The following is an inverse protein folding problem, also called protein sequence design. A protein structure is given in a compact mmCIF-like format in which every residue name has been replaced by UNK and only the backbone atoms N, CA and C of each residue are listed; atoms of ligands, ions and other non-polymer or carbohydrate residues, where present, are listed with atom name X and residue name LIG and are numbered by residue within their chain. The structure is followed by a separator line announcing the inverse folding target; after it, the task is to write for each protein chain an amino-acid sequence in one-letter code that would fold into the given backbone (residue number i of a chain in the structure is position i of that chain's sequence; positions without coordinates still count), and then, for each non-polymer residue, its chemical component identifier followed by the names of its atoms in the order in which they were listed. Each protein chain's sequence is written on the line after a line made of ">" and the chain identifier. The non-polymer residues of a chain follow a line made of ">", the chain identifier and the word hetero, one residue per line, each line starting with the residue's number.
data_IF_878142555643
#
_entry.id   IF_878142555643
#
_cell.length_a   1.000
_cell.length_b   1.000
_cell.length_c   1.000
_cell.angle_alpha   90.00
_cell.angle_beta   90.00
_cell.angle_gamma   90.00
#
_symmetry.space_group_name_H-M   'P 1'
#
loop_
_entity.id
_entity.type
_entity.pdbx_description
1 polymer ?
#
# COMPACT_ATOMS: atom_id res chain seq x y z
N UNK A 1 14.13 25.50 15.45
CA UNK A 1 13.79 24.02 15.62
C UNK A 1 14.02 23.20 14.38
N UNK A 2 14.86 22.42 13.81
CA UNK A 2 14.39 21.95 12.71
C UNK A 2 13.42 21.51 11.91
N UNK A 3 12.37 22.06 10.88
CA UNK A 3 11.79 21.69 10.34
C UNK A 3 11.38 19.91 10.64
N UNK A 4 10.38 19.38 10.60
CA UNK A 4 10.16 18.10 10.13
C UNK A 4 10.29 17.61 8.92
N UNK A 5 10.63 18.08 8.08
CA UNK A 5 11.49 17.79 6.70
C UNK A 5 13.02 17.42 6.95
N UNK A 6 13.01 18.08 7.65
CA UNK A 6 15.20 18.34 8.03
C UNK A 6 14.64 17.09 8.90
N UNK A 7 14.28 16.57 10.02
CA UNK A 7 13.85 15.20 10.68
C UNK A 7 13.64 14.13 10.46
N UNK A 8 12.87 14.14 8.77
CA UNK A 8 12.49 12.97 7.97
C UNK A 8 13.82 12.73 7.02
N UNK A 9 14.69 13.39 6.47
CA UNK A 9 15.45 13.21 5.57
C UNK A 9 16.47 13.05 5.84
N UNK A 10 16.89 13.19 7.63
CA UNK A 10 18.27 12.41 8.26
C UNK A 10 17.71 10.59 8.58
N UNK A 11 16.39 10.69 7.91
CA UNK A 11 16.02 8.76 8.00
C UNK A 11 16.86 8.72 6.43
N UNK A 12 16.89 9.33 5.32
CA UNK A 12 16.84 9.16 4.18
C UNK A 12 18.54 8.44 3.76
N UNK A 13 19.16 9.75 4.20
CA UNK A 13 20.80 9.61 4.23
C UNK A 13 21.73 8.35 4.73
N UNK A 14 21.19 7.64 5.45
CA UNK A 14 21.97 6.60 6.56
C UNK A 14 21.92 5.67 5.24
N UNK A 15 21.87 5.50 3.89
CA UNK A 15 22.17 4.42 2.92
C UNK A 15 22.65 4.95 1.78
N UNK A 16 24.04 5.08 1.42
CA UNK A 16 24.60 4.54 0.45
C UNK A 16 25.83 3.50 0.39
N UNK A 17 25.61 2.42 -0.49
CA UNK A 17 26.39 1.20 0.02
C UNK A 17 25.77 -0.29 0.75
N UNK A 18 25.59 -0.96 -0.61
CA UNK A 18 25.36 -2.05 -0.40
C UNK A 18 25.27 -2.76 -1.99
N UNK A 19 26.11 -2.87 -2.63
CA UNK A 19 26.31 -3.56 -3.74
C UNK A 19 26.50 -4.80 -3.55
N UNK A 20 26.08 -6.10 -3.91
CA UNK A 20 26.12 -7.48 -3.80
C UNK A 20 27.10 -8.45 -4.35
N UNK A 21 28.37 -8.27 -3.72
CA UNK A 21 29.78 -8.56 -3.77
C UNK A 21 29.73 -9.95 -4.80
N UNK A 22 30.62 -9.68 -5.28
CA UNK A 22 31.29 -11.09 -6.50
C UNK A 22 31.80 -11.57 -5.44
N UNK A 23 31.64 -13.47 -5.35
CA UNK A 23 32.48 -14.04 -4.17
C UNK A 23 34.04 -14.01 -4.86
N UNK A 24 35.11 -13.75 -4.21
CA UNK A 24 36.23 -14.88 -3.81
C UNK A 24 36.64 -14.61 -2.45
N UNK A 25 37.08 -15.18 -1.76
CA UNK A 25 37.57 -15.61 -0.22
C UNK A 25 39.16 -15.15 -0.48
N UNK A 26 39.49 -14.49 1.06
CA UNK A 26 40.99 -14.64 1.71
C UNK A 26 40.93 -14.01 2.72
N UNK A 27 41.53 -14.56 3.78
CA UNK A 27 41.98 -14.33 5.23
C UNK A 27 42.58 -12.97 5.60
N UNK A 28 41.59 -12.20 6.80
CA UNK A 28 42.08 -11.22 7.14
C UNK A 28 41.32 -10.37 9.06
N UNK A 29 42.63 -10.86 9.80
CA UNK A 29 42.28 -10.80 11.13
C UNK A 29 42.28 -9.35 11.59
N UNK A 30 41.41 -8.57 12.37
CA UNK A 30 41.79 -8.06 13.78
C UNK A 30 41.00 -6.50 14.01
N UNK A 31 40.26 -7.03 15.25
CA UNK A 31 40.19 -5.65 16.32
C UNK A 31 39.23 -4.36 16.10
N UNK A 32 38.79 -4.13 17.36
CA UNK A 32 37.91 -2.63 17.68
C UNK A 32 38.38 -1.76 17.47
N UNK A 33 36.80 -0.68 17.25
CA UNK A 33 37.14 0.59 17.43
C UNK A 33 35.19 1.14 17.24
N UNK A 34 34.58 1.90 17.69
CA UNK A 34 34.60 2.23 19.44
C UNK A 34 33.22 2.84 20.05
N UNK A 35 32.83 3.78 20.66
CA UNK A 35 31.73 3.81 21.20
C UNK A 35 31.70 6.05 21.07
N UNK A 36 30.14 6.35 21.10
CA UNK A 36 29.97 7.87 21.19
C UNK A 36 30.37 9.20 20.87
N UNK A 37 29.17 9.48 21.25
CA UNK A 37 28.96 11.21 20.76
C UNK A 37 28.34 11.29 19.56
N UNK A 38 27.15 12.66 19.77
CA UNK A 38 27.37 13.70 21.20
C UNK A 38 25.82 14.57 20.91
N UNK A 39 25.44 15.41 21.69
CA UNK A 39 24.47 15.93 22.42
C UNK A 39 24.80 17.63 22.37
N UNK A 40 24.18 18.49 22.04
CA UNK A 40 23.89 19.61 23.11
C UNK A 40 24.21 20.94 22.23
N UNK A 41 23.10 22.26 22.58
CA UNK A 41 23.56 23.43 22.49
C UNK A 41 23.03 24.31 21.39
N UNK A 42 22.30 25.41 21.44
CA UNK A 42 22.24 26.45 21.40
C UNK A 42 20.71 27.13 21.23
N UNK A 43 19.81 27.98 21.78
CA UNK A 43 19.68 29.15 21.85
C UNK A 43 18.98 29.84 21.38
N UNK A 44 17.52 30.95 22.05
CA UNK A 44 16.60 31.74 21.88
C UNK A 44 17.13 33.11 20.99
N UNK A 45 15.41 33.87 20.51
CA UNK A 45 15.45 35.09 20.40
C UNK A 45 14.55 34.96 20.09
N UNK A 46 13.73 36.63 21.37
CA UNK A 46 12.53 36.65 20.95
C UNK A 46 12.91 38.37 21.14
N UNK A 47 11.83 38.57 20.10
CA UNK A 47 11.59 39.93 20.08
C UNK A 47 10.23 40.27 19.05
N UNK A 48 9.25 41.03 19.71
CA UNK A 48 8.09 41.31 18.69
C UNK A 48 8.06 42.55 18.08
N UNK A 49 7.08 42.44 16.86
CA UNK A 49 6.34 43.54 16.30
C UNK A 49 5.31 42.98 16.10
N UNK A 50 4.33 43.96 15.64
CA UNK A 50 3.52 44.75 16.45
C UNK A 50 2.67 45.76 15.34
N UNK A 51 1.13 44.92 15.31
CA UNK A 51 0.39 45.53 15.37
C UNK A 51 -0.46 45.90 13.89
N UNK A 52 -1.56 46.02 13.75
CA UNK A 52 -2.91 46.41 13.06
C UNK A 52 -3.18 45.68 11.55
N UNK A 53 -4.67 45.96 11.63
CA UNK A 53 -5.69 45.67 10.70
C UNK A 53 -5.05 44.64 9.23
N UNK A 54 -6.03 44.32 8.81
CA UNK A 54 -7.08 43.71 8.88
C UNK A 54 -8.04 44.27 7.83
N UNK A 55 -8.13 42.91 6.54
CA UNK A 55 -8.99 42.75 5.58
C UNK A 55 -9.56 41.91 5.27
N UNK A 56 -11.02 41.34 4.81
CA UNK A 56 -11.28 40.83 4.32
C UNK A 56 -10.90 40.33 3.09
N UNK A 57 -10.14 39.35 2.51
CA UNK A 57 -10.11 38.89 1.09
C UNK A 57 -10.95 37.64 1.23
N UNK A 58 -11.75 37.60 0.06
CA UNK A 58 -12.45 36.41 0.47
C UNK A 58 -11.27 35.09 -0.44
N UNK A 59 -11.37 33.90 -0.24
CA UNK A 59 -10.52 32.99 -0.42
C UNK A 59 -11.37 32.57 -1.62
N UNK A 60 -10.59 32.73 -3.04
CA UNK A 60 -10.94 32.18 -4.24
C UNK A 60 -10.08 30.91 -4.28
N UNK A 61 -10.65 29.84 -4.28
CA UNK A 61 -10.07 28.53 -3.84
C UNK A 61 -8.98 28.01 -4.54
N UNK A 62 -7.73 26.98 -4.09
CA UNK A 62 -6.76 26.84 -4.55
C UNK A 62 -6.73 25.35 -5.56
N UNK A 63 -8.15 25.38 -5.90
CA UNK A 63 -8.11 24.44 -7.00
C UNK A 63 -8.58 24.78 -8.58
N UNK A 64 -7.95 26.34 -8.52
CA UNK A 64 -7.52 27.02 -9.86
C UNK A 64 -6.18 26.78 -10.45
N UNK A 65 -5.37 25.83 -9.77
CA UNK A 65 -4.11 25.81 -10.05
C UNK A 65 -3.30 24.62 -10.63
N UNK A 66 -3.82 23.57 -10.47
CA UNK A 66 -3.98 22.36 -11.60
C UNK A 66 -4.98 22.57 -12.60
N UNK A 67 -4.51 23.12 -14.02
CA UNK A 67 -5.13 23.06 -15.47
C UNK A 67 -5.44 21.19 -15.54
N UNK A 68 -6.19 20.33 -14.62
CA UNK A 68 -6.93 19.45 -15.09
C UNK A 68 -8.05 19.54 -15.34
N UNK A 69 -8.57 19.48 -16.73
CA UNK A 69 -9.69 19.66 -17.52
C UNK A 69 -10.28 18.40 -17.43
N UNK A 70 -10.93 18.52 -16.01
CA UNK A 70 -11.86 17.08 -15.85
C UNK A 70 -13.48 17.95 -15.99
N UNK A 71 -13.95 16.93 -16.78
CA UNK A 71 -15.43 17.78 -17.19
C UNK A 71 -16.19 17.58 -15.75
N UNK A 72 -16.89 18.72 -15.82
CA UNK A 72 -17.65 19.05 -14.32
C UNK A 72 -18.80 18.24 -14.19
N UNK A 73 -19.27 17.73 -14.65
CA UNK A 73 -20.02 16.72 -15.33
C UNK A 73 -20.08 15.21 -14.22
N UNK A 74 -18.61 14.89 -14.67
CA UNK A 74 -17.89 13.24 -14.27
C UNK A 74 -17.61 13.93 -12.46
N UNK A 75 -17.14 15.09 -12.20
CA UNK A 75 -16.45 15.57 -10.95
C UNK A 75 -17.97 15.26 -10.21
N UNK A 76 -19.04 15.93 -9.73
CA UNK A 76 -20.49 16.42 -9.48
C UNK A 76 -20.85 15.13 -8.91
N UNK A 77 -21.05 14.06 -9.58
CA UNK A 77 -21.58 12.45 -9.02
C UNK A 77 -20.66 11.55 -7.86
N UNK A 78 -19.26 12.36 -8.19
CA UNK A 78 -18.32 11.85 -6.96
C UNK A 78 -18.74 12.43 -5.68
N UNK A 79 -19.77 13.77 -5.50
CA UNK A 79 -20.05 14.10 -3.88
C UNK A 79 -20.78 13.61 -3.07
N UNK A 80 -21.08 11.89 -3.41
CA UNK A 80 -22.20 11.73 -2.11
C UNK A 80 -21.35 11.39 -0.99
N UNK A 81 -22.12 11.10 0.01
CA UNK A 81 -21.59 11.58 1.50
C UNK A 81 -20.32 10.25 2.07
N UNK A 82 -19.54 10.83 1.54
CA UNK A 82 -17.88 10.28 1.42
C UNK A 82 -17.77 9.78 2.96
N UNK A 83 -18.15 8.45 2.97
CA UNK A 83 -17.31 7.07 4.07
C UNK A 83 -17.49 5.73 3.21
N UNK A 84 -18.18 5.44 1.89
CA UNK A 84 -18.09 4.33 1.07
C UNK A 84 -16.73 3.63 0.46
N UNK A 85 -16.44 2.96 1.10
CA UNK A 85 -14.92 2.61 0.64
C UNK A 85 -14.79 2.29 -1.20
N UNK A 86 -14.10 2.82 -1.82
CA UNK A 86 -13.60 2.48 -3.05
C UNK A 86 -12.03 1.61 -3.32
N UNK A 87 -12.59 0.46 -4.13
CA UNK A 87 -11.24 -0.26 -4.21
C UNK A 87 -10.98 0.14 -5.60
N UNK A 88 -9.29 0.34 -5.16
CA UNK A 88 -8.69 0.94 -6.49
C UNK A 88 -7.18 0.35 -7.05
N UNK A 89 -7.26 0.09 -8.19
CA UNK A 89 -6.05 -0.58 -8.29
C UNK A 89 -5.24 0.27 -10.07
N UNK A 90 -3.96 0.31 -9.94
CA UNK A 90 -2.97 0.88 -10.97
C UNK A 90 -3.04 0.15 -11.88
N UNK A 91 -2.81 0.62 -13.49
CA UNK A 91 -2.73 0.07 -14.41
C UNK A 91 -2.37 0.91 -15.75
N UNK A 92 -0.98 0.37 -16.30
CA UNK A 92 -0.64 0.69 -17.59
C UNK A 92 -0.89 0.09 -18.76
N UNK A 93 -0.77 0.14 -19.96
CA UNK A 93 -0.89 -0.74 -21.28
C UNK A 93 -0.31 -2.04 -20.74
N UNK A 94 0.57 -2.55 -20.67
CA UNK A 94 1.69 -3.67 -20.43
C UNK A 94 0.86 -4.92 -19.18
N UNK A 95 -0.01 -4.31 -18.69
CA UNK A 95 -0.94 -5.13 -17.44
C UNK A 95 -2.47 -4.98 -17.90
N UNK A 96 -2.71 -4.68 -18.80
CA UNK A 96 -4.01 -4.39 -19.16
C UNK A 96 -4.80 -5.58 -19.59
N UNK A 97 -4.16 -7.13 -19.76
CA UNK A 97 -5.09 -8.09 -20.06
C UNK A 97 -5.50 -8.42 -18.53
N UNK A 98 -4.27 -8.59 -17.19
CA UNK A 98 -4.83 -8.49 -15.97
C UNK A 98 -5.84 -7.67 -15.47
N UNK A 99 -5.45 -6.57 -15.75
CA UNK A 99 -6.66 -5.37 -15.54
C UNK A 99 -8.20 -5.56 -15.67
N UNK A 100 -8.37 -6.59 -16.63
CA UNK A 100 -9.21 -6.86 -17.21
C UNK A 100 -10.08 -8.02 -16.51
N UNK A 101 -8.74 -9.02 -16.35
CA UNK A 101 -9.42 -10.00 -15.07
C UNK A 101 -9.56 -9.91 -13.99
N UNK A 102 -8.71 -8.69 -13.20
CA UNK A 102 -9.17 -7.97 -11.80
C UNK A 102 -10.70 -7.40 -12.04
N UNK A 103 -10.57 -6.44 -13.01
CA UNK A 103 -12.06 -6.13 -13.19
C UNK A 103 -13.69 -6.97 -13.47
N UNK A 104 -13.11 -7.72 -14.18
CA UNK A 104 -14.24 -8.89 -14.57
C UNK A 104 -14.56 -9.95 -12.98
N UNK A 105 -13.67 -9.83 -12.07
CA UNK A 105 -13.92 -10.67 -11.00
C UNK A 105 -14.34 -9.72 -9.90
N UNK A 106 -14.31 -8.30 -9.73
CA UNK A 106 -14.99 -7.63 -8.96
C UNK A 106 -16.11 -7.69 -8.98
N UNK A 107 -16.38 -7.36 -10.47
CA UNK A 107 -17.91 -7.30 -11.00
C UNK A 107 -18.64 -8.72 -10.90
N UNK A 108 -18.51 -9.94 -10.97
CA UNK A 108 -18.51 -11.14 -10.61
C UNK A 108 -18.83 -11.37 -9.45
N UNK A 109 -18.12 -11.06 -8.37
CA UNK A 109 -18.26 -11.19 -6.80
C UNK A 109 -19.35 -10.11 -6.50
N UNK A 110 -20.00 -9.37 -7.40
CA UNK A 110 -20.93 -8.12 -7.37
C UNK A 110 -20.25 -6.89 -6.50
N UNK A 111 -18.93 -6.73 -6.61
CA UNK A 111 -18.34 -4.97 -6.19
C UNK A 111 -19.06 -4.58 -7.27
N UNK A 112 -19.21 -2.60 -6.88
CA UNK A 112 -20.29 -1.71 -7.79
C UNK A 112 -18.80 -0.99 -7.67
N UNK A 113 -18.42 -0.82 -6.18
CA UNK A 113 -17.38 0.82 -6.07
C UNK A 113 -15.79 0.35 -6.55
N UNK A 114 -15.90 -0.23 -7.41
CA UNK A 114 -14.17 -0.60 -7.94
C UNK A 114 -13.70 0.26 -8.93
N UNK A 115 -12.46 0.38 -9.42
CA UNK A 115 -11.96 1.20 -10.03
C UNK A 115 -10.55 1.40 -10.74
N UNK A 116 -10.05 1.20 -11.63
CA UNK A 116 -8.85 1.22 -12.48
C UNK A 116 -8.70 3.00 -12.67
N UNK A 117 -7.33 3.31 -12.15
CA UNK A 117 -6.44 4.23 -12.31
C UNK A 117 -5.42 4.08 -13.45
N UNK A 118 -5.45 4.37 -15.03
CA UNK A 118 -4.94 4.57 -16.32
C UNK A 118 -3.75 5.56 -15.91
N UNK A 119 -2.76 4.57 -15.83
CA UNK A 119 -1.42 5.45 -15.44
C UNK A 119 -0.94 5.62 -17.41
N UNK A 120 -1.47 5.33 -18.04
CA UNK A 120 -1.00 6.06 -19.99
C UNK A 120 -3.00 6.00 -20.81
N UNK A 121 -2.60 7.15 -21.50
CA UNK A 121 -3.80 6.79 -22.03
C UNK A 121 -4.30 5.94 -23.62
N UNK A 122 -3.37 5.41 -23.52
CA UNK A 122 -3.90 4.06 -25.05
C UNK A 122 -4.52 3.02 -23.27
N UNK A 123 -4.24 2.51 -22.64
CA UNK A 123 -5.05 1.81 -21.41
C UNK A 123 -6.55 2.42 -21.04
N UNK A 124 -6.34 3.86 -21.04
CA UNK A 124 -6.86 4.63 -20.37
C UNK A 124 -8.39 4.37 -21.49
N UNK A 125 -8.01 4.55 -22.62
CA UNK A 125 -8.83 4.63 -23.53
C UNK A 125 -9.15 3.44 -24.41
N UNK A 126 -8.68 2.24 -24.18
CA UNK A 126 -9.17 0.70 -24.19
C UNK A 126 -9.74 0.36 -22.96
N UNK A 127 -9.69 0.61 -22.32
CA UNK A 127 -10.64 0.37 -20.52
C UNK A 127 -12.23 1.26 -21.02
N UNK A 128 -11.76 2.26 -21.11
CA UNK A 128 -13.07 3.40 -21.35
C UNK A 128 -14.04 2.53 -22.40
N UNK A 129 -13.46 2.69 -23.49
CA UNK A 129 -14.50 1.93 -24.87
C UNK A 129 -14.81 0.79 -24.19
N UNK A 130 -14.15 -0.04 -23.56
CA UNK A 130 -14.75 -1.71 -23.09
C UNK A 130 -15.49 -0.63 -21.88
N UNK A 131 -16.11 -0.20 -21.40
CA UNK A 131 -16.96 0.09 -20.96
C UNK A 131 -16.44 -0.55 -19.43
N UNK A 132 -15.29 0.07 -18.79
CA UNK A 132 -14.70 -0.12 -17.44
C UNK A 132 -15.19 1.63 -16.88
N UNK A 133 -15.18 1.35 -15.26
CA UNK A 133 -14.84 2.36 -14.02
C UNK A 133 -13.46 2.34 -13.87
N UNK A 134 -13.45 3.25 -14.74
CA UNK A 134 -11.39 3.63 -15.53
C UNK A 134 -11.28 5.46 -15.22
N UNK A 135 -10.35 5.58 -14.61
CA UNK A 135 -10.09 7.31 -14.48
C UNK A 135 -8.72 7.49 -15.15
N UNK A 136 -8.53 8.56 -15.71
CA UNK A 136 -6.97 9.01 -16.06
C UNK A 136 -5.71 9.23 -14.62
N UNK A 137 -4.85 8.74 -14.92
CA UNK A 137 -3.98 9.15 -13.84
C UNK A 137 -3.82 10.74 -14.09
N UNK A 138 -4.35 11.60 -12.60
CA UNK A 138 -4.69 13.14 -12.45
C UNK A 138 -2.75 13.34 -12.46
N UNK A 139 -2.44 14.56 -13.29
CA UNK A 139 -1.19 14.78 -13.50
C UNK A 139 -0.07 13.75 -13.83
N UNK A 140 -0.04 12.46 -14.24
CA UNK A 140 0.79 11.37 -14.12
C UNK A 140 0.26 10.38 -15.37
N UNK A 141 1.42 9.94 -16.13
CA UNK A 141 1.60 9.68 -17.17
C UNK A 141 3.18 8.70 -17.08
N UNK A 142 2.81 7.30 -17.24
CA UNK A 142 4.02 6.66 -17.51
C UNK A 142 4.24 6.39 -18.73
N UNK A 143 5.27 6.02 -19.22
CA UNK A 143 5.89 5.63 -20.35
C UNK A 143 6.64 4.48 -20.26
N UNK A 144 6.62 3.74 -21.64
CA UNK A 144 7.61 2.48 -21.27
C UNK A 144 9.07 2.93 -21.52
N UNK A 145 9.68 2.34 -20.03
CA UNK A 145 11.08 2.36 -19.35
C UNK A 145 10.74 3.07 -18.52
N UNK A 146 9.80 4.08 -18.11
CA UNK A 146 9.89 5.32 -16.88
C UNK A 146 10.15 4.04 -15.17
N UNK A 147 11.05 5.18 -14.52
CA UNK A 147 11.24 4.69 -12.90
C UNK A 147 9.48 4.34 -12.86
N UNK A 148 9.74 3.45 -12.16
CA UNK A 148 8.71 2.27 -10.75
C UNK A 148 8.79 3.65 -9.72
N UNK A 149 10.01 4.02 -9.59
CA UNK A 149 10.07 5.01 -8.66
C UNK A 149 8.93 6.50 -8.60
N UNK A 150 8.73 6.78 -9.55
CA UNK A 150 7.49 7.58 -9.59
C UNK A 150 6.14 7.14 -9.85
N UNK A 151 6.07 6.63 -10.63
CA UNK A 151 4.61 5.53 -9.98
C UNK A 151 4.75 5.13 -8.58
N UNK A 152 5.57 5.05 -7.70
CA UNK A 152 4.68 4.93 -6.26
C UNK A 152 4.91 5.69 -5.58
N UNK A 153 5.82 7.33 -5.99
CA UNK A 153 5.49 8.28 -5.59
C UNK A 153 4.16 9.24 -5.94
N UNK A 154 3.46 8.58 -7.66
CA UNK A 154 2.48 8.92 -7.79
C UNK A 154 0.96 8.13 -7.12
N UNK A 155 1.56 6.85 -6.64
CA UNK A 155 0.69 6.28 -5.67
C UNK A 155 0.25 6.50 -4.52
N UNK A 156 1.30 7.10 -3.84
CA UNK A 156 1.46 7.68 -2.43
C UNK A 156 0.67 8.85 -3.01
N UNK A 157 0.89 9.72 -3.56
CA UNK A 157 0.04 11.10 -3.68
C UNK A 157 -1.21 10.75 -4.00
N UNK A 158 -1.81 9.93 -4.85
CA UNK A 158 -3.22 9.51 -5.53
C UNK A 158 -4.12 9.19 -3.48
N UNK A 159 -3.69 8.18 -2.87
CA UNK A 159 -3.91 7.94 -1.85
C UNK A 159 -4.02 8.82 -0.91
N UNK A 160 -3.64 9.71 -0.67
CA UNK A 160 -3.58 11.30 -0.15
C UNK A 160 -3.98 12.38 -0.53
N UNK A 161 -4.79 12.21 -2.17
CA UNK A 161 -5.72 13.14 -2.39
C UNK A 161 -7.40 12.44 -2.75
N UNK A 162 -7.44 11.66 -2.06
CA UNK A 162 -8.42 10.85 -1.66
C UNK A 162 -8.72 10.85 -0.27
N UNK A 163 -7.88 10.19 0.28
CA UNK A 163 -8.27 10.53 1.99
C UNK A 163 -8.06 12.16 2.31
N UNK A 164 -7.74 13.36 1.63
CA UNK A 164 -8.20 14.37 1.76
C UNK A 164 -9.63 14.74 1.25
N UNK A 165 -9.95 14.01 0.59
CA UNK A 165 -11.32 13.72 0.11
C UNK A 165 -12.33 13.77 0.81
N UNK A 166 -12.17 12.97 1.86
CA UNK A 166 -13.21 11.88 2.71
C UNK A 166 -13.37 10.50 2.05
N UNK A 167 -12.54 10.39 1.35
CA UNK A 167 -12.81 8.97 0.51
C UNK A 167 -11.56 7.82 1.07
N UNK A 168 -12.12 6.60 1.87
CA UNK A 168 -11.69 5.05 2.18
C UNK A 168 -11.44 4.46 0.85
N UNK A 169 -10.19 4.25 1.12
CA UNK A 169 -9.81 3.86 -0.51
C UNK A 169 -9.12 1.98 -0.25
N UNK A 170 -9.46 1.21 -0.69
CA UNK A 170 -8.93 -0.03 -0.58
C UNK A 170 -8.32 -0.37 -1.82
N UNK A 171 -6.95 -0.45 -1.53
CA UNK A 171 -5.56 -0.40 -2.77
C UNK A 171 -5.56 -1.94 -3.09
N UNK A 172 -4.97 -2.10 -3.96
CA UNK A 172 -5.21 -3.35 -4.72
C UNK A 172 -4.16 -3.70 -6.21
N UNK A 173 -3.26 -4.23 -5.87
CA UNK A 173 -2.28 -4.98 -6.86
C UNK A 173 -3.27 -5.62 -7.85
N UNK A 174 -3.20 -5.20 -9.13
CA UNK A 174 -3.55 -6.08 -10.13
C UNK A 174 -3.60 -7.78 -10.07
N UNK A 175 -2.06 -8.19 -9.01
CA UNK A 175 -2.05 -9.34 -9.13
C UNK A 175 -2.85 -10.40 -7.77
N UNK A 176 -3.65 -9.27 -7.05
CA UNK A 176 -4.16 -9.62 -6.25
C UNK A 176 -5.86 -11.01 -6.61
N UNK A 177 -5.57 -11.73 -6.54
CA UNK A 177 -7.31 -12.82 -6.84
C UNK A 177 -8.29 -12.67 -5.99
N UNK A 178 -9.04 -12.02 -6.18
CA UNK A 178 -10.38 -11.90 -5.11
C UNK A 178 -11.31 -13.32 -5.01
N UNK A 179 -11.22 -14.19 -4.28
CA UNK A 179 -12.15 -15.39 -4.07
C UNK A 179 -13.75 -14.73 -3.71
N UNK A 180 -13.65 -14.04 -2.62
CA UNK A 180 -15.27 -13.84 -2.01
C UNK A 180 -15.34 -12.80 -2.31
N UNK A 181 -16.63 -12.57 -2.08
CA UNK A 181 -17.22 -11.27 -1.85
C UNK A 181 -17.52 -10.48 -0.16
N UNK A 182 -16.30 -9.21 0.40
CA UNK A 182 -16.83 -9.02 1.91
C UNK A 182 -16.67 -7.57 1.47
N UNK A 183 -17.75 -7.12 2.39
CA UNK A 183 -18.26 -5.70 2.12
C UNK A 183 -17.34 -5.05 3.18
N UNK A 184 -16.03 -4.22 2.17
CA UNK A 184 -15.21 -3.82 2.91
C UNK A 184 -15.49 -2.80 4.60
N UNK A 185 -16.91 -1.97 4.29
CA UNK A 185 -17.00 -1.67 5.84
C UNK A 185 -17.05 -2.68 6.88
N UNK A 186 -17.97 -3.93 6.31
CA UNK A 186 -18.09 -5.00 7.04
C UNK A 186 -16.61 -5.73 7.81
N UNK A 187 -15.82 -5.41 6.94
CA UNK A 187 -14.28 -5.69 7.42
C UNK A 187 -13.34 -4.64 8.29
N UNK A 188 -13.88 -3.30 7.97
CA UNK A 188 -12.68 -2.67 8.14
C UNK A 188 -13.27 -1.57 9.47
N UNK A 189 -14.82 -1.70 10.17
CA UNK A 189 -14.99 -1.51 11.01
C UNK A 189 -15.77 -2.48 11.69
N UNK A 190 -15.19 -3.45 12.28
CA UNK A 190 -15.72 -4.42 13.10
C UNK A 190 -15.44 -3.84 13.93
N UNK A 191 -16.04 -4.29 14.97
CA UNK A 191 -15.62 -3.79 16.90
C UNK A 191 -14.66 -4.42 17.35
N UNK A 192 -13.51 -3.66 17.80
CA UNK A 192 -12.27 -2.99 18.01
C UNK A 192 -11.58 -2.83 17.03
N UNK A 193 -12.08 -2.95 15.95
CA UNK A 193 -11.29 -2.01 14.66
C UNK A 193 -11.59 -0.34 14.42
N UNK A 194 -12.68 0.01 15.22
CA UNK A 194 -13.35 1.30 15.70
C UNK A 194 -11.94 2.47 14.99
N UNK A 195 -10.91 2.03 16.03
CA UNK A 195 -9.73 2.81 16.37
C UNK A 195 -8.97 2.73 14.92
N UNK A 196 -8.81 1.77 14.11
CA UNK A 196 -7.93 1.31 13.12
C UNK A 196 -7.95 2.46 12.44
N UNK A 197 -6.91 3.22 11.84
CA UNK A 197 -6.81 3.90 10.38
C UNK A 197 -6.55 3.46 9.28
N UNK A 198 -5.30 2.32 9.21
CA UNK A 198 -4.63 2.01 7.90
C UNK A 198 -4.67 0.31 8.15
N UNK A 199 -4.95 -0.23 7.68
CA UNK A 199 -5.00 -1.97 7.11
C UNK A 199 -4.09 -2.13 6.35
N UNK A 200 -3.37 -3.10 6.16
CA UNK A 200 -2.05 -4.00 5.29
C UNK A 200 -2.22 -4.99 5.33
N UNK A 201 -1.96 -6.42 4.14
CA UNK A 201 -1.45 -7.50 3.84
C UNK A 201 -0.56 -7.86 4.55
N UNK A 202 0.42 -9.24 4.79
CA UNK A 202 1.87 -8.94 5.36
C UNK A 202 2.40 -9.46 3.81
N UNK A 203 3.21 -8.67 3.93
CA UNK A 203 4.43 -8.98 2.58
C UNK A 203 5.54 -9.91 3.01
N UNK A 204 6.11 -10.52 1.58
CA UNK A 204 6.51 -11.93 1.23
C UNK A 204 8.43 -11.63 2.17
N UNK A 205 8.16 -10.44 3.21
CA UNK A 205 9.56 -10.60 4.05
C UNK A 205 10.12 -9.45 3.45
N UNK A 206 10.51 -8.25 2.48
CA UNK A 206 10.21 -7.08 1.89
C UNK A 206 10.12 -5.69 2.16
N UNK A 207 10.67 -5.32 2.69
CA UNK A 207 11.88 -4.58 2.84
C UNK A 207 11.98 -5.64 4.16
N UNK A 208 13.59 -6.22 4.06
CA UNK A 208 14.02 -7.08 5.04
C UNK A 208 14.61 -5.79 6.65
N UNK A 209 14.97 -4.78 6.00
CA UNK A 209 14.78 -4.45 7.41
C UNK A 209 13.72 -4.66 8.70
N UNK A 210 12.21 -4.52 7.96
CA UNK A 210 11.29 -4.79 8.83
C UNK A 210 10.72 -6.74 9.12
N UNK A 211 11.70 -7.32 7.99
CA UNK A 211 11.38 -8.45 8.86
C UNK A 211 12.18 -9.08 9.69
N UNK A 212 13.60 -8.31 9.53
CA UNK A 212 14.96 -8.36 10.49
C UNK A 212 14.23 -8.15 12.48
N UNK A 213 13.49 -6.80 12.17
CA UNK A 213 13.54 -6.10 13.14
C UNK A 213 11.79 -6.05 13.72
N UNK A 214 11.18 -6.85 12.75
CA UNK A 214 9.36 -7.33 13.42
C UNK A 214 9.23 -8.47 13.47
N UNK A 215 9.65 -9.38 13.02
CA UNK A 215 9.02 -11.18 12.12
C UNK A 215 8.61 -10.89 10.72
N UNK A 216 8.29 -9.80 10.69
CA UNK A 216 7.02 -9.71 9.22
C UNK A 216 7.94 -7.98 8.49
N UNK A 217 6.91 -7.96 7.46
CA UNK A 217 6.94 -6.76 6.25
C UNK A 217 5.48 -6.23 6.19
N UNK A 218 5.27 -5.30 6.68
CA UNK A 218 3.47 -4.81 5.94
C UNK A 218 4.20 -4.78 4.09
N UNK A 219 3.00 -5.06 3.46
CA UNK A 219 2.44 -4.77 2.29
C UNK A 219 1.76 -3.87 1.36
N UNK A 220 2.04 -2.91 0.66
CA UNK A 220 1.15 -1.74 0.01
C UNK A 220 0.50 -2.26 -1.14
N UNK A 221 0.96 -3.60 -1.66
CA UNK A 221 -0.17 -4.38 -2.79
C UNK A 221 -1.60 -5.19 -2.29
N UNK A 222 -1.77 -4.94 -1.21
CA UNK A 222 -3.20 -4.62 -0.52
C UNK A 222 -3.27 -4.21 0.72
N UNK A 223 -4.10 -2.95 0.44
CA UNK A 223 -4.06 -2.13 1.85
C UNK A 223 -5.24 -1.52 2.01
N UNK A 224 -5.93 -0.80 2.86
CA UNK A 224 -7.18 -0.23 3.21
C UNK A 224 -6.71 1.17 4.29
N UNK A 225 -7.02 2.28 3.40
CA UNK A 225 -6.67 3.57 3.89
C UNK A 225 -8.24 4.01 4.32
N UNK A 226 -8.51 4.63 5.64
CA UNK A 226 -9.48 4.98 5.86
C UNK A 226 -9.00 6.49 6.04
N UNK A 227 -10.40 7.54 5.26
CA UNK A 227 -10.06 9.14 5.18
C UNK A 227 -10.20 10.01 6.77
N UNK A 228 -8.94 9.56 7.81
CA UNK A 228 -8.80 10.23 8.74
C UNK A 228 -8.02 11.07 8.69
N UNK A 229 -7.73 12.22 9.98
CA UNK A 229 -6.61 13.24 10.09
C UNK A 229 -5.27 12.66 9.99
N UNK A 230 -5.12 11.40 10.53
CA UNK A 230 -4.18 10.36 11.13
C UNK A 230 -3.62 10.15 9.97
N UNK A 231 -4.25 9.26 8.62
CA UNK A 231 -4.20 8.47 7.67
C UNK A 231 -3.32 9.87 6.55
N UNK A 232 -4.21 10.90 6.49
CA UNK A 232 -4.04 12.13 5.70
C UNK A 232 -2.34 12.43 6.42
N UNK A 233 -2.27 12.96 7.58
CA UNK A 233 -0.62 12.82 8.03
C UNK A 233 0.56 12.24 7.67
N UNK A 234 0.13 10.65 7.79
CA UNK A 234 1.08 9.51 7.72
C UNK A 234 1.24 9.90 6.10
N UNK A 235 0.28 9.92 5.31
CA UNK A 235 0.94 10.09 4.04
C UNK A 235 1.20 10.36 3.58
N UNK A 236 1.23 11.92 4.32
CA UNK A 236 1.97 13.18 4.09
C UNK A 236 3.46 13.05 4.37
N UNK A 237 3.65 12.10 5.29
CA UNK A 237 5.49 11.76 6.06
C UNK A 237 5.44 11.05 4.96
N UNK A 238 4.86 9.93 4.58
CA UNK A 238 5.48 9.10 3.84
C UNK A 238 6.15 9.78 2.34
N UNK A 239 5.09 10.03 1.75
CA UNK A 239 5.07 11.41 0.83
C UNK A 239 6.56 12.04 0.74
N UNK A 240 6.47 12.74 1.69
CA UNK A 240 7.61 13.41 2.21
C UNK A 240 8.88 13.03 2.46
N UNK A 241 9.24 11.45 2.99
CA UNK A 241 10.53 10.62 1.87
C UNK A 241 10.27 10.10 0.85
N UNK A 242 9.51 9.87 0.40
CA UNK A 242 9.77 9.54 -1.08
C UNK A 242 10.07 10.74 -2.16
N UNK A 243 10.08 11.96 -1.72
CA UNK A 243 10.42 13.37 -2.47
C UNK A 243 11.60 13.33 -2.16
N UNK A 244 12.32 13.12 -1.12
CA UNK A 244 13.53 13.42 -0.73
C UNK A 244 14.61 12.25 -0.93
N UNK A 245 14.14 10.95 -1.46
CA UNK A 245 14.84 9.82 -1.88
C UNK A 245 14.45 10.14 -3.63
N UNK A 246 16.18 9.58 -3.43
CA UNK A 246 16.47 9.31 -5.27
C UNK A 246 15.51 7.86 -5.58
N UNK A 247 15.62 7.05 -5.13
CA UNK A 247 14.87 5.94 -5.16
C UNK A 247 13.06 5.98 -4.09
N UNK A 248 12.28 6.26 -4.84
CA UNK A 248 11.14 5.84 -3.84
C UNK A 248 10.72 4.19 -4.08
N UNK A 249 10.24 3.29 -3.16
CA UNK A 249 9.32 2.52 -3.06
C UNK A 249 8.09 2.17 -1.90
N UNK A 250 7.07 2.55 -2.48
CA UNK A 250 5.89 2.78 -1.75
C UNK A 250 5.89 1.49 -0.20
N UNK A 251 5.79 0.75 -0.28
CA UNK A 251 6.37 -0.29 0.16
C UNK A 251 7.88 -0.23 1.42
N UNK A 252 8.85 0.14 0.75
CA UNK A 252 10.01 0.34 1.54
C UNK A 252 9.94 1.46 2.41
N UNK A 253 9.02 2.56 1.88
CA UNK A 253 9.12 3.60 2.37
C UNK A 253 7.76 4.08 3.73
N UNK A 254 6.59 2.87 3.80
CA UNK A 254 5.84 2.83 4.47
C UNK A 254 6.72 2.20 5.67
N UNK A 255 6.89 0.94 5.66
CA UNK A 255 7.58 0.15 6.69
C UNK A 255 8.97 0.86 7.21
N UNK A 256 9.73 1.99 6.19
CA UNK A 256 10.99 2.59 7.28
C UNK A 256 10.23 3.52 8.31
N UNK A 257 8.69 4.38 7.28
CA UNK A 257 8.63 5.62 8.01
C UNK A 257 8.05 4.71 9.86
N UNK A 258 7.01 3.50 9.43
CA UNK A 258 6.77 2.87 10.73
C UNK A 258 7.81 2.47 11.99
N UNK A 259 8.33 1.95 11.41
CA UNK A 259 10.13 1.66 11.99
C UNK A 259 10.35 2.76 13.04
N UNK A 260 11.06 3.96 12.15
CA UNK A 260 11.85 4.73 12.59
C UNK A 260 11.53 6.21 12.93
N UNK A 261 10.46 6.69 12.69
CA UNK A 261 9.84 7.71 12.48
C UNK A 261 7.76 7.93 13.60
N UNK A 262 7.77 6.87 13.20
CA UNK A 262 6.31 6.33 14.53
C UNK A 262 6.71 5.59 15.14
N UNK A 263 7.46 4.84 15.30
CA UNK A 263 7.90 4.10 16.11
C UNK A 263 7.11 2.96 16.94
N UNK A 264 6.56 1.96 15.71
CA UNK A 264 4.83 1.45 15.83
C UNK A 264 5.17 0.17 16.90
N UNK A 265 4.69 0.33 18.20
CA UNK A 265 4.37 -0.85 18.65
C UNK A 265 3.54 -2.00 18.37
N UNK A 266 3.97 -3.40 18.19
CA UNK A 266 2.69 -4.17 17.44
C UNK A 266 2.68 -4.96 19.19
N UNK A 267 1.29 -5.29 18.66
CA UNK A 267 1.16 -6.35 19.58
C UNK A 267 1.64 -8.25 19.15
N UNK A 268 2.04 -8.86 19.94
CA UNK A 268 1.82 -9.88 20.61
C UNK A 268 0.82 -10.80 18.79
N UNK A 269 1.02 -11.53 18.30
CA UNK A 269 0.36 -12.36 17.12
C UNK A 269 -0.85 -12.44 17.87
N UNK A 270 -1.89 -12.35 17.29
CA UNK A 270 -3.81 -12.43 17.74
C UNK A 270 -3.75 -13.87 16.92
N UNK A 271 -4.54 -14.55 17.10
CA UNK A 271 -5.15 -15.32 16.52
C UNK A 271 -5.26 -15.00 15.14
N UNK A 272 -5.04 -16.18 14.60
CA UNK A 272 -4.50 -16.25 12.79
C UNK A 272 -3.28 -15.61 12.48
N UNK A 273 -2.52 -14.76 13.30
CA UNK A 273 -1.43 -13.78 12.93
C UNK A 273 -1.64 -12.53 12.44
N UNK A 274 -2.78 -12.17 12.61
CA UNK A 274 -3.34 -10.55 12.79
C UNK A 274 -2.22 -9.96 13.70
N UNK A 275 -1.90 -8.55 13.25
CA UNK A 275 -1.35 -7.95 14.62
C UNK A 275 -1.74 -6.48 14.58
N UNK A 276 -1.49 -5.61 15.79
CA UNK A 276 -1.62 -4.15 15.74
C UNK A 276 -1.01 -3.28 16.19
N UNK A 277 -0.73 -2.47 15.56
CA UNK A 277 0.33 -1.58 15.60
C UNK A 277 0.03 0.10 15.98
N UNK A 278 0.50 0.64 17.34
CA UNK A 278 0.21 1.42 18.11
C UNK A 278 1.28 2.74 17.81
N UNK A 279 1.37 3.68 17.16
CA UNK A 279 2.75 4.64 16.94
C UNK A 279 2.53 5.35 18.33
N UNK A 280 4.43 5.07 18.37
CA UNK A 280 4.51 5.89 20.01
C UNK A 280 5.23 7.04 19.99
N UNK A 281 4.79 7.76 18.59
CA UNK A 281 5.29 9.05 17.90
C UNK A 281 3.39 10.11 18.34
N UNK A 282 3.46 10.74 19.21
CA UNK A 282 2.28 11.43 19.95
C UNK A 282 2.24 12.71 18.75
N UNK A 283 3.02 12.76 17.53
CA UNK A 283 2.48 14.14 16.90
C UNK A 283 1.21 13.46 15.70
N UNK A 284 1.56 11.88 15.70
CA UNK A 284 0.36 10.79 14.19
C UNK A 284 0.31 9.68 15.35
N UNK A 285 -0.86 9.54 15.99
CA UNK A 285 -1.29 8.40 17.23
C UNK A 285 -1.65 7.24 16.45
N UNK A 286 -0.81 7.41 14.80
CA UNK A 286 -1.23 6.24 14.15
C UNK A 286 -2.13 4.42 14.51
N UNK A 287 -3.18 4.31 14.07
CA UNK A 287 -3.15 2.72 14.54
C UNK A 287 -3.24 1.68 13.58
N UNK A 288 -2.60 0.52 13.39
CA UNK A 288 -2.05 0.13 12.10
C UNK A 288 -2.73 -1.46 12.47
N UNK A 289 -3.33 -1.85 11.58
CA UNK A 289 -3.65 -3.55 11.84
C UNK A 289 -3.24 -4.62 10.26
N UNK A 290 -2.90 -5.42 10.38
CA UNK A 290 -2.43 -6.72 9.89
C UNK A 290 -3.60 -7.64 8.97
N UNK A 291 -3.85 -8.17 7.85
CA UNK A 291 -4.92 -8.61 7.48
C UNK A 291 -4.00 -9.93 6.87
N UNK A 292 -3.75 -10.71 8.13
CA UNK A 292 -3.16 -11.91 7.93
C UNK A 292 -3.28 -13.36 7.35
N UNK A 293 -4.97 -13.38 7.65
CA UNK A 293 -5.78 -14.05 7.19
C UNK A 293 -6.72 -14.29 6.15
N UNK A 294 -7.30 -12.74 6.14
CA UNK A 294 -7.92 -12.58 4.97
C UNK A 294 -7.63 -11.97 3.42
N UNK A 295 -5.84 -11.89 3.35
CA UNK A 295 -4.98 -12.03 2.08
C UNK A 295 -4.12 -12.63 2.30
N UNK A 296 -4.08 -14.13 2.55
CA UNK A 296 -2.62 -14.87 2.62
C UNK A 296 -1.89 -15.00 0.99
N UNK A 297 -0.52 -14.92 1.63
CA UNK A 297 0.92 -14.58 0.68
C UNK A 297 0.83 -16.10 0.24
N UNK A 298 1.19 -16.35 -1.20
CA UNK A 298 1.18 -17.67 -1.43
C UNK A 298 2.01 -18.11 -2.58
N UNK A 299 3.27 -19.06 -2.21
CA UNK A 299 4.42 -19.19 -3.72
C UNK A 299 3.36 -20.16 -4.28
N UNK A 300 3.86 -20.15 -5.74
CA UNK A 300 3.14 -20.69 -5.96
C UNK A 300 3.73 -22.04 -6.53
N UNK A 301 5.16 -22.38 -6.66
CA UNK A 301 5.82 -23.29 -6.84
C UNK A 301 6.23 -24.45 -5.29
N UNK A 302 4.92 -23.80 -4.23
CA UNK A 302 5.07 -24.50 -3.03
C UNK A 302 3.29 -25.11 -3.12
N UNK A 303 2.75 -25.15 -3.91
CA UNK A 303 1.27 -25.92 -4.22
C UNK A 303 1.44 -26.99 -4.62
N UNK A 304 0.64 -28.33 -4.24
CA UNK A 304 0.97 -29.46 -5.39
C UNK A 304 -0.90 -29.16 -5.51
N UNK A 305 -1.25 -29.75 -7.00
CA UNK A 305 -2.51 -29.41 -7.29
C UNK A 305 -3.06 -30.71 -7.12
N UNK A 306 -4.38 -30.47 -6.71
CA UNK A 306 -4.75 -31.73 -6.30
C UNK A 306 -6.40 -32.08 -6.84
N UNK A 307 -6.76 -32.87 -6.63
CA UNK A 307 -7.97 -33.27 -7.57
C UNK A 307 -9.03 -33.08 -7.35
N UNK A 308 -9.67 -32.47 -8.04
CA UNK A 308 -11.44 -31.47 -7.44
C UNK A 308 -12.13 -32.07 -6.38
N UNK A 309 -12.18 -32.51 -5.15
CA UNK A 309 -12.35 -33.22 -4.34
C UNK A 309 -13.44 -32.51 -2.90
N UNK A 310 -13.87 -33.19 -2.17
CA UNK A 310 -15.03 -32.49 -0.89
C UNK A 310 -13.81 -31.58 0.15
N UNK A 311 -12.45 -32.02 0.24
CA UNK A 311 -11.98 -31.22 1.24
C UNK A 311 -10.91 -30.58 0.63
N UNK A 312 -10.67 -30.01 -0.51
CA UNK A 312 -9.83 -29.51 -0.98
C UNK A 312 -10.44 -28.31 -1.08
N UNK A 313 -9.24 -26.78 -1.01
CA UNK A 313 -9.35 -25.68 -0.60
C UNK A 313 -8.73 -25.27 -2.38
N UNK A 314 -10.39 -24.27 -3.08
CA UNK A 314 -9.56 -23.62 -4.29
C UNK A 314 -8.97 -22.41 -4.04
N UNK A 315 -8.08 -21.46 -3.62
CA UNK A 315 -8.07 -20.36 -3.22
C UNK A 315 -8.34 -19.10 -4.40
N UNK A 316 -8.49 -19.11 -5.75
CA UNK A 316 -9.29 -18.98 -7.10
C UNK A 316 -10.07 -18.72 -7.18
N UNK A 317 -11.08 -19.86 -6.75
CA UNK A 317 -12.40 -19.82 -6.95
C UNK A 317 -13.97 -19.39 -6.31
N UNK A 318 -14.74 -18.96 -7.35
CA UNK A 318 -16.05 -18.25 -6.69
C UNK A 318 -16.87 -19.15 -6.05
N UNK A 319 -17.20 -20.34 -6.11
CA UNK A 319 -18.26 -20.76 -5.88
C UNK A 319 -17.95 -22.15 -4.52
N UNK A 320 -16.74 -22.69 -4.18
CA UNK A 320 -15.99 -22.99 -3.16
C UNK A 320 -16.54 -22.32 -1.83
N UNK A 321 -16.88 -23.28 -0.62
CA UNK A 321 -16.54 -22.85 0.88
C UNK A 321 -15.23 -22.95 1.76
N UNK A 322 -14.44 -22.02 0.54
CA UNK A 322 -12.81 -22.24 0.92
C UNK A 322 -12.73 -21.78 2.31
N UNK A 323 -11.73 -21.26 2.93
CA UNK A 323 -11.50 -20.90 4.45
C UNK A 323 -11.60 -19.84 4.79
N UNK A 324 -12.63 -19.08 4.50
CA UNK A 324 -12.44 -17.49 5.58
C UNK A 324 -11.84 -16.32 4.48
N UNK A 325 -10.84 -16.72 3.82
CA UNK A 325 -10.18 -15.12 3.17
C UNK A 325 -11.16 -14.40 1.96
N UNK A 326 -10.41 -13.50 2.25
CA UNK A 326 -10.85 -12.54 1.36
C UNK A 326 -9.98 -12.70 -0.46
N UNK A 327 -8.98 -12.39 -0.63
CA UNK A 327 -8.04 -12.60 -1.50
C UNK A 327 -7.06 -13.32 -1.08
N UNK A 328 -6.00 -13.40 -2.59
CA UNK A 328 -4.76 -14.35 -1.98
C UNK A 328 -3.77 -13.37 -3.28
N UNK A 329 -3.00 -13.90 -2.55
CA UNK A 329 -1.29 -12.52 -2.91
C UNK A 329 -0.62 -13.59 -3.60
N UNK A 330 -0.57 -13.89 -4.87
CA UNK A 330 0.41 -14.59 -5.62
C UNK A 330 1.93 -14.06 -4.89
N UNK A 331 3.09 -14.76 -4.57
CA UNK A 331 4.14 -14.19 -4.70
C UNK A 331 5.09 -14.63 -6.27
N UNK A 332 4.66 -14.07 -7.02
CA UNK A 332 5.38 -13.57 -8.18
C UNK A 332 6.12 -12.34 -8.83
N UNK A 333 6.62 -12.19 -9.88
CA UNK A 333 7.36 -11.38 -10.42
C UNK A 333 6.82 -10.48 -11.17
N UNK A 334 7.69 -9.05 -11.02
CA UNK A 334 6.79 -7.80 -11.26
C UNK A 334 6.57 -8.03 -12.88
N UNK A 335 6.44 -8.68 -13.70
CA UNK A 335 5.88 -9.07 -15.07
C UNK A 335 4.33 -9.38 -15.45
N UNK A 336 3.40 -8.63 -16.80
CA UNK A 336 2.64 -8.95 -17.03
C UNK A 336 2.18 -10.17 -17.27
N UNK A 337 2.70 -10.99 -17.95
CA UNK A 337 2.68 -12.24 -18.62
C UNK A 337 2.56 -13.57 -17.49
N UNK A 338 3.60 -13.32 -16.64
CA UNK A 338 3.88 -14.07 -15.69
C UNK A 338 2.43 -14.06 -14.25
N UNK A 339 2.00 -12.81 -14.12
CA UNK A 339 0.64 -12.28 -13.25
C UNK A 339 -0.93 -13.37 -13.94
N UNK A 340 -0.68 -13.06 -15.36
CA UNK A 340 -1.71 -13.60 -16.26
C UNK A 340 -1.73 -15.06 -16.16
N UNK A 341 -0.96 -15.77 -16.73
CA UNK A 341 -0.49 -17.11 -16.31
C UNK A 341 -1.23 -17.44 -14.54
N UNK A 342 -0.49 -16.58 -13.77
CA UNK A 342 -0.65 -17.19 -12.53
C UNK A 342 -2.46 -16.80 -12.36
N UNK A 343 -2.70 -16.13 -12.49
CA UNK A 343 -4.25 -15.79 -12.53
C UNK A 343 -5.22 -16.70 -12.99
N UNK A 344 -4.59 -17.39 -14.28
CA UNK A 344 -5.52 -18.19 -14.37
C UNK A 344 -5.38 -20.00 -13.83
N UNK A 345 -4.08 -19.85 -13.75
CA UNK A 345 -3.70 -21.24 -12.51
C UNK A 345 -4.16 -20.70 -11.25
N UNK A 346 -4.93 -19.93 -10.96
CA UNK A 346 -5.69 -19.88 -9.43
C UNK A 346 -7.21 -19.64 -9.78
N UNK A 347 -7.63 -19.48 -11.24
CA UNK A 347 -9.09 -19.53 -11.64
C UNK A 347 -9.40 -20.95 -11.70
N UNK A 348 -8.24 -22.33 -12.38
CA UNK A 348 -8.54 -23.46 -12.86
C UNK A 348 -8.74 -24.26 -12.01
N UNK A 349 -7.90 -24.65 -11.59
CA UNK A 349 -6.79 -25.31 -10.29
C UNK A 349 -7.21 -25.32 -8.94
N UNK A 350 -7.24 -26.20 -8.25
CA UNK A 350 -7.33 -26.30 -6.38
C UNK A 350 -6.29 -26.51 -5.85
N UNK A 351 -5.85 -26.38 -4.94
CA UNK A 351 -4.76 -26.33 -4.11
C UNK A 351 -4.63 -27.35 -2.50
N UNK A 352 -3.76 -28.21 -2.17
CA UNK A 352 -3.98 -28.40 -0.84
C UNK A 352 -3.51 -27.10 0.56
N UNK A 353 -4.72 -26.61 0.82
CA UNK A 353 -3.69 -25.42 2.05
C UNK A 353 -3.83 -26.52 3.28
N UNK A 354 -2.72 -27.31 3.49
CA UNK A 354 -2.74 -27.26 4.86
C UNK A 354 -2.83 -25.96 5.95
N UNK A 355 -3.80 -25.94 6.97
CA UNK A 355 -3.52 -24.67 7.87
C UNK A 355 -2.27 -24.69 8.65
N UNK A 356 -1.17 -25.59 8.45
CA UNK A 356 0.27 -25.12 8.65
C UNK A 356 1.17 -24.54 7.32
N UNK A 357 -0.01 -24.95 6.03
CA UNK A 357 1.13 -24.06 4.63
C UNK A 357 0.76 -22.48 5.16
N UNK A 358 -0.59 -22.02 5.28
CA UNK A 358 -1.09 -20.97 5.81
C UNK A 358 -0.26 -20.02 6.91
N UNK A 359 -0.12 -20.93 7.91
CA UNK A 359 0.60 -20.75 9.34
C UNK A 359 1.86 -20.66 9.19
N UNK A 360 3.16 -21.62 8.57
CA UNK A 360 4.03 -21.58 8.55
C UNK A 360 4.77 -20.79 7.73
N UNK A 361 4.13 -19.76 7.17
CA UNK A 361 5.27 -18.85 6.50
C UNK A 361 5.53 -17.44 8.02
N UNK A 362 5.08 -18.28 8.84
CA UNK A 362 4.97 -16.92 10.19
C UNK A 362 5.85 -17.09 11.10
N UNK A 363 6.47 -18.25 10.91
CA UNK A 363 7.09 -19.68 12.25
C UNK A 363 8.71 -19.25 12.28
N UNK A 364 9.13 -18.40 11.25
CA UNK A 364 10.57 -17.95 10.99
C UNK A 364 11.58 -17.06 10.41
#
# INVERSE_FOLDING_TARGET
>A
MATNAERIALVAHARDGDDPPRTNASEGRRRHWMLAIGMLVAVLAIAAVGGRSGERSHDEGALGRLGIGLDANEVGDWMGTHREWRIVSFVNKEYETIARLWYHRLSNLGYDSHHLVALDDLVYDSLKRANFRVLRAPGFTMNNGDSLSDFWKFRLNYLLDEVKRGQNVLMSDLDIVFAHHYEPEVIFNKAEDENVDIFHSLGAGWPKTAKDRWGFSICMGFSAFKATKTTEKTLEAALGVCSHATTCDDQVVMNELYMNYLQMSWTSNFENGERKGISRNTMIPLVVKTLASLVPRVRPGSLEDVPKGRSTQCLGHVHHVDGGHWAVAPVIEKDGTAKVEMWHSFHDKCYEVTVSALGAQWAH
#
